data_IF_774938115773
#
_entry.id   IF_774938115773
#
_cell.length_a   1.000
_cell.length_b   1.000
_cell.length_c   1.000
_cell.angle_alpha   90.00
_cell.angle_beta   90.00
_cell.angle_gamma   90.00
#
_symmetry.space_group_name_H-M   'P 1'
#
loop_
_entity.id
_entity.type
_entity.pdbx_description
1 polymer ?
#
# COMPACT_ATOMS: atom_id res chain seq x y z
N UNK A 1 -23.81 -30.17 -17.12
CA UNK A 1 -25.14 -30.09 -16.34
C UNK A 1 -25.21 -30.77 -14.91
N UNK A 2 -25.19 -32.51 -15.11
CA UNK A 2 -25.29 -33.27 -13.77
C UNK A 2 -24.33 -33.01 -12.65
N UNK A 3 -23.57 -32.32 -13.03
CA UNK A 3 -22.33 -32.21 -11.98
C UNK A 3 -22.51 -31.24 -11.28
N UNK A 4 -22.98 -30.11 -12.10
CA UNK A 4 -22.95 -28.63 -11.43
C UNK A 4 -24.54 -28.78 -10.87
N UNK A 5 -25.32 -29.78 -11.13
CA UNK A 5 -26.74 -29.65 -10.34
C UNK A 5 -26.39 -30.66 -9.20
N UNK A 6 -25.68 -31.34 -9.15
CA UNK A 6 -25.16 -32.14 -7.95
C UNK A 6 -24.45 -31.39 -6.63
N UNK A 7 -23.86 -30.46 -7.39
CA UNK A 7 -22.85 -29.33 -6.36
C UNK A 7 -24.19 -28.23 -5.59
N UNK A 8 -25.03 -28.05 -6.55
CA UNK A 8 -25.47 -26.75 -6.46
C UNK A 8 -26.95 -27.30 -5.41
N UNK A 9 -27.72 -28.70 -5.58
CA UNK A 9 -28.48 -29.46 -4.92
C UNK A 9 -27.85 -29.81 -3.55
N UNK A 10 -26.51 -30.21 -3.24
CA UNK A 10 -25.80 -30.48 -2.12
C UNK A 10 -25.39 -29.31 -1.22
N UNK A 11 -24.93 -28.22 -1.90
CA UNK A 11 -25.39 -26.78 -0.95
C UNK A 11 -26.68 -26.35 -0.73
N UNK A 12 -27.64 -26.19 -1.33
CA UNK A 12 -29.32 -26.27 -0.81
C UNK A 12 -29.10 -26.93 0.64
N UNK A 13 -29.23 -28.62 0.31
CA UNK A 13 -29.47 -29.49 1.80
C UNK A 13 -28.44 -28.93 2.75
N UNK A 14 -27.07 -28.54 2.81
CA UNK A 14 -26.45 -28.01 3.50
C UNK A 14 -26.95 -26.57 4.38
N UNK A 15 -27.22 -25.33 3.71
CA UNK A 15 -28.08 -24.45 3.81
C UNK A 15 -29.11 -24.70 4.54
N UNK A 16 -29.84 -25.51 4.60
CA UNK A 16 -31.69 -26.05 5.42
C UNK A 16 -30.80 -26.66 7.00
N UNK A 17 -30.17 -27.12 6.74
CA UNK A 17 -29.79 -28.17 7.89
C UNK A 17 -28.52 -27.61 8.60
N UNK A 18 -27.62 -26.88 8.36
CA UNK A 18 -26.91 -26.08 9.14
C UNK A 18 -27.55 -24.66 9.60
N UNK A 19 -28.09 -24.08 9.38
CA UNK A 19 -28.86 -23.05 10.09
C UNK A 19 -29.60 -23.05 11.45
N UNK A 20 -30.13 -24.65 11.24
CA UNK A 20 -31.04 -25.04 12.08
C UNK A 20 -30.21 -25.92 13.29
N UNK A 21 -29.20 -26.35 12.94
CA UNK A 21 -27.91 -27.46 13.83
C UNK A 21 -27.37 -26.03 14.49
N UNK A 22 -26.75 -25.37 13.98
CA UNK A 22 -25.95 -24.22 14.41
C UNK A 22 -26.77 -23.36 15.63
N UNK A 23 -27.78 -22.98 15.48
CA UNK A 23 -28.74 -22.96 16.79
C UNK A 23 -28.74 -22.99 17.26
N UNK A 24 -29.06 -24.59 17.99
CA UNK A 24 -29.24 -25.33 19.11
C UNK A 24 -27.72 -25.65 19.45
N UNK A 25 -26.96 -25.61 18.84
CA UNK A 25 -25.03 -25.85 19.13
C UNK A 25 -24.66 -24.44 19.58
N UNK A 26 -24.75 -23.09 19.13
CA UNK A 26 -24.30 -21.70 19.68
C UNK A 26 -25.03 -21.71 20.94
N UNK A 27 -26.77 -21.64 20.94
CA UNK A 27 -27.75 -21.07 22.29
C UNK A 27 -28.06 -22.32 22.89
N UNK A 28 -27.31 -22.76 24.18
CA UNK A 28 -27.96 -23.88 24.56
C UNK A 28 -29.21 -23.53 25.61
N UNK A 29 -28.92 -22.37 26.12
CA UNK A 29 -30.22 -21.62 26.87
C UNK A 29 -30.92 -20.64 25.94
N UNK A 30 -31.90 -20.76 25.40
CA UNK A 30 -32.58 -19.56 24.64
C UNK A 30 -33.01 -18.69 25.54
N UNK A 31 -33.04 -16.95 25.32
CA UNK A 31 -33.04 -16.37 26.22
C UNK A 31 -34.71 -15.38 25.52
N UNK A 32 -35.38 -15.44 26.60
CA UNK A 32 -36.97 -15.20 26.13
C UNK A 32 -36.73 -13.74 26.16
N UNK A 33 -37.46 -13.14 24.77
CA UNK A 33 -37.42 -12.03 24.81
C UNK A 33 -38.70 -11.51 24.29
N UNK A 34 -39.78 -10.83 25.88
CA UNK A 34 -40.85 -10.09 25.54
C UNK A 34 -41.08 -8.66 24.40
N UNK A 35 -41.28 -8.89 23.24
CA UNK A 35 -41.54 -7.88 22.24
C UNK A 35 -42.80 -7.88 22.20
N UNK A 36 -43.54 -6.58 21.61
CA UNK A 36 -44.65 -6.27 21.47
C UNK A 36 -45.05 -7.05 19.45
N UNK A 37 -46.40 -7.43 19.75
CA UNK A 37 -46.43 -7.68 18.22
C UNK A 37 -45.55 -7.56 17.08
N UNK A 38 -45.75 -5.97 16.81
CA UNK A 38 -45.30 -5.12 15.89
C UNK A 38 -43.92 -5.67 15.78
N UNK A 39 -42.64 -5.47 16.66
CA UNK A 39 -41.49 -5.70 17.09
C UNK A 39 -41.21 -7.13 16.22
N UNK A 40 -41.97 -7.68 16.81
CA UNK A 40 -41.37 -9.49 16.74
C UNK A 40 -41.60 -9.65 15.29
N UNK A 41 -42.18 -9.31 14.54
CA UNK A 41 -42.59 -9.47 12.94
C UNK A 41 -42.16 -8.43 12.13
N UNK A 42 -41.61 -7.48 12.55
CA UNK A 42 -40.88 -6.31 11.70
C UNK A 42 -39.88 -6.99 10.53
N UNK A 43 -39.08 -7.57 10.63
CA UNK A 43 -38.05 -8.16 10.00
C UNK A 43 -38.93 -9.31 8.77
N UNK A 44 -39.81 -10.45 9.21
CA UNK A 44 -40.56 -10.32 8.12
C UNK A 44 -41.42 -9.53 7.05
N UNK A 45 -42.01 -8.11 7.43
CA UNK A 45 -42.57 -7.58 7.34
C UNK A 45 -41.46 -6.46 6.46
N UNK A 46 -40.53 -6.37 6.80
CA UNK A 46 -39.29 -5.61 6.28
C UNK A 46 -39.18 -6.31 4.84
N UNK A 47 -38.57 -7.96 4.69
CA UNK A 47 -38.22 -8.89 3.72
C UNK A 47 -39.31 -8.47 2.59
N UNK A 48 -40.82 -9.18 3.12
CA UNK A 48 -42.00 -9.14 2.36
C UNK A 48 -41.91 -7.66 1.40
N UNK A 49 -41.88 -6.37 2.01
CA UNK A 49 -41.81 -5.09 1.72
C UNK A 49 -40.47 -5.01 0.38
N UNK A 50 -39.24 -5.66 0.69
CA UNK A 50 -38.18 -5.81 -0.19
C UNK A 50 -38.34 -6.28 -1.38
N UNK A 51 -39.24 -7.52 -0.86
CA UNK A 51 -39.74 -7.82 -2.35
C UNK A 51 -40.45 -7.78 -3.30
N UNK A 52 -41.60 -6.94 -2.56
CA UNK A 52 -42.43 -6.21 -3.29
C UNK A 52 -42.05 -4.74 -4.02
N UNK A 53 -41.13 -3.92 -3.93
CA UNK A 53 -40.15 -3.14 -4.03
C UNK A 53 -39.04 -3.79 -5.37
N UNK A 54 -38.70 -4.55 -4.95
CA UNK A 54 -37.56 -4.92 -5.84
C UNK A 54 -38.23 -6.22 -7.01
N UNK A 55 -39.63 -6.44 -7.08
CA UNK A 55 -40.11 -6.81 -8.42
C UNK A 55 -40.47 -5.56 -8.96
N UNK A 56 -40.89 -4.68 -8.15
CA UNK A 56 -41.31 -3.28 -8.73
C UNK A 56 -40.18 -2.24 -9.72
N UNK A 57 -39.26 -2.31 -9.48
CA UNK A 57 -37.96 -2.10 -9.94
C UNK A 57 -37.83 -3.09 -11.13
N UNK A 58 -37.74 -4.38 -10.74
CA UNK A 58 -37.26 -5.47 -11.98
C UNK A 58 -37.99 -5.24 -13.33
N UNK A 59 -39.47 -4.25 -12.97
CA UNK A 59 -40.03 -4.34 -14.23
C UNK A 59 -40.49 -3.39 -15.43
N UNK A 60 -39.60 -2.50 -15.08
CA UNK A 60 -38.82 -1.05 -15.54
C UNK A 60 -38.48 -1.90 -16.75
N UNK A 61 -38.87 -1.09 -18.50
CA UNK A 61 -38.67 -1.30 -19.15
C UNK A 61 -37.62 -0.33 -19.63
N UNK A 62 -36.91 -0.86 -20.60
CA UNK A 62 -35.71 -0.11 -21.67
C UNK A 62 -36.20 1.39 -22.15
N UNK A 63 -37.48 1.26 -22.33
CA UNK A 63 -37.83 2.27 -22.86
C UNK A 63 -38.53 3.64 -21.97
N UNK A 64 -38.44 3.01 -20.57
CA UNK A 64 -38.71 4.38 -19.56
C UNK A 64 -37.64 6.04 -19.42
N UNK A 65 -38.22 6.83 -19.45
CA UNK A 65 -37.28 8.33 -19.24
C UNK A 65 -36.75 7.80 -17.78
N UNK A 66 -35.41 7.30 -17.58
CA UNK A 66 -34.83 6.75 -16.76
C UNK A 66 -35.11 7.83 -15.71
N UNK A 67 -35.64 7.72 -14.77
CA UNK A 67 -35.93 8.79 -13.45
C UNK A 67 -34.42 8.24 -12.96
N UNK A 68 -33.41 7.43 -12.86
CA UNK A 68 -31.96 7.60 -12.82
C UNK A 68 -30.99 8.50 -12.86
N UNK A 69 -31.31 9.00 -14.60
CA UNK A 69 -30.41 10.03 -14.97
C UNK A 69 -30.40 11.71 -14.51
N UNK A 70 -31.98 11.75 -14.07
CA UNK A 70 -32.25 12.89 -13.09
C UNK A 70 -31.59 12.96 -11.58
N UNK A 71 -31.27 11.25 -11.15
CA UNK A 71 -30.52 11.42 -9.87
C UNK A 71 -29.52 10.80 -10.14
N UNK A 72 -28.56 11.31 -11.14
CA UNK A 72 -27.51 11.08 -11.78
C UNK A 72 -26.31 10.67 -10.61
N UNK A 73 -25.67 12.26 -10.01
CA UNK A 73 -24.75 12.27 -9.16
C UNK A 73 -25.27 10.90 -7.78
N UNK A 74 -26.11 11.13 -7.40
CA UNK A 74 -26.33 10.15 -6.29
C UNK A 74 -26.08 8.75 -6.57
N UNK A 75 -26.84 8.18 -7.93
CA UNK A 75 -26.67 6.69 -8.48
C UNK A 75 -25.24 6.58 -9.01
N UNK A 76 -24.54 7.63 -9.29
CA UNK A 76 -23.42 7.29 -9.63
C UNK A 76 -22.20 7.06 -8.08
N UNK A 77 -22.30 8.03 -6.97
CA UNK A 77 -22.26 7.94 -5.74
C UNK A 77 -22.37 6.65 -4.85
N UNK A 78 -23.58 5.86 -5.03
CA UNK A 78 -23.82 4.75 -4.96
C UNK A 78 -22.98 3.84 -5.54
N UNK A 79 -23.24 4.12 -6.82
CA UNK A 79 -22.29 2.88 -7.91
C UNK A 79 -20.60 2.86 -7.26
N UNK A 80 -20.36 3.71 -7.04
CA UNK A 80 -18.93 3.57 -7.32
C UNK A 80 -18.28 3.43 -5.75
N UNK A 81 -19.52 2.65 -4.82
CA UNK A 81 -19.11 2.09 -3.80
C UNK A 81 -18.31 3.29 -2.30
N UNK A 82 -19.59 4.30 -2.77
CA UNK A 82 -19.28 5.78 -2.01
C UNK A 82 -17.64 5.95 -2.23
N UNK A 83 -17.01 5.94 -3.42
CA UNK A 83 -15.90 6.23 -3.44
C UNK A 83 -14.94 5.83 -2.68
N UNK A 84 -15.34 4.19 -1.89
CA UNK A 84 -13.67 3.95 -1.37
C UNK A 84 -12.49 3.47 -1.54
N UNK A 85 -12.32 3.21 -2.80
CA UNK A 85 -11.39 2.80 -3.83
C UNK A 85 -10.83 3.93 -4.13
N UNK A 86 -11.12 5.00 -4.57
CA UNK A 86 -10.42 5.85 -4.42
C UNK A 86 -9.77 6.92 -3.13
N UNK A 87 -10.32 6.63 -2.04
CA UNK A 87 -9.94 7.41 -0.66
C UNK A 87 -8.54 6.39 -0.38
N UNK A 88 -8.76 4.92 -0.90
CA UNK A 88 -7.81 4.34 0.09
C UNK A 88 -6.59 3.60 -1.11
N UNK A 89 -6.40 4.05 -2.38
CA UNK A 89 -5.33 3.92 -3.06
C UNK A 89 -4.83 5.23 -3.02
N UNK A 90 -5.48 6.36 -3.22
CA UNK A 90 -4.51 7.41 -3.57
C UNK A 90 -3.80 8.12 -2.84
N UNK A 91 -4.56 7.88 -0.85
CA UNK A 91 -4.00 8.74 -0.23
C UNK A 91 -2.54 8.16 0.59
N UNK A 92 -2.85 6.68 0.16
CA UNK A 92 -2.02 5.71 0.73
C UNK A 92 -0.56 5.52 -0.18
N UNK A 93 -0.62 5.65 -1.33
CA UNK A 93 0.71 4.87 -2.56
C UNK A 93 1.26 6.74 -2.63
N UNK A 94 0.16 7.74 -2.72
CA UNK A 94 1.19 9.11 -3.27
C UNK A 94 2.16 9.24 -1.79
N UNK A 95 1.74 9.18 -0.60
CA UNK A 95 2.62 9.94 0.54
C UNK A 95 4.06 9.17 0.68
N UNK A 96 3.35 7.70 0.83
CA UNK A 96 4.88 6.80 0.92
C UNK A 96 5.50 7.03 -0.32
N UNK A 97 5.49 6.85 -1.54
CA UNK A 97 5.99 7.39 -2.23
C UNK A 97 7.01 8.78 -2.61
N UNK A 98 6.59 9.18 -2.05
CA UNK A 98 7.02 10.94 -1.71
C UNK A 98 8.17 10.87 -0.80
N UNK A 99 8.06 10.02 0.19
CA UNK A 99 8.96 10.01 1.41
C UNK A 99 10.03 8.94 0.99
N UNK A 100 9.65 7.97 0.29
CA UNK A 100 10.78 7.02 -0.09
C UNK A 100 12.00 7.95 -1.05
N UNK A 101 10.54 9.01 -1.74
CA UNK A 101 12.23 9.53 -2.69
C UNK A 101 13.06 10.53 -2.08
N UNK A 102 12.63 11.29 -1.00
CA UNK A 102 13.14 12.53 -0.11
C UNK A 102 14.41 11.01 0.52
N UNK A 103 14.29 10.04 0.93
CA UNK A 103 14.74 8.82 1.70
C UNK A 103 16.33 8.72 0.84
N UNK A 104 15.47 8.33 -0.57
CA UNK A 104 16.51 7.97 -1.38
C UNK A 104 17.95 9.14 -1.84
N UNK A 105 17.40 10.44 -1.80
CA UNK A 105 18.13 11.42 -1.84
C UNK A 105 19.44 12.02 -0.67
N UNK A 106 18.58 12.12 0.51
CA UNK A 106 19.31 12.64 1.51
C UNK A 106 19.91 11.40 2.01
N UNK A 107 19.39 10.42 2.45
CA UNK A 107 20.37 9.10 2.96
C UNK A 107 21.26 8.39 1.77
N UNK A 108 20.86 7.84 1.00
CA UNK A 108 21.50 6.76 0.08
C UNK A 108 22.71 7.86 -0.67
N UNK A 109 22.34 8.88 -1.30
CA UNK A 109 22.77 8.96 -2.09
C UNK A 109 23.19 10.61 -1.49
N UNK A 110 22.94 11.04 -0.12
CA UNK A 110 23.30 11.98 0.55
C UNK A 110 24.39 11.17 1.33
N UNK A 111 23.97 11.50 2.71
CA UNK A 111 24.77 10.91 3.45
C UNK A 111 26.02 9.54 3.81
N UNK A 112 25.26 8.67 2.84
CA UNK A 112 26.02 7.66 2.32
C UNK A 112 27.40 7.27 1.83
N UNK A 113 27.04 8.45 0.84
CA UNK A 113 28.25 8.86 -0.11
C UNK A 113 29.09 9.53 0.45
N UNK A 114 29.13 10.56 1.66
CA UNK A 114 29.81 11.84 2.32
C UNK A 114 30.65 11.05 3.20
N UNK A 115 29.41 10.53 4.03
CA UNK A 115 30.71 8.80 4.59
C UNK A 115 31.08 7.90 4.39
N UNK A 116 30.93 7.69 3.38
CA UNK A 116 31.60 6.86 2.35
C UNK A 116 32.63 6.29 1.62
N UNK A 117 32.36 6.22 0.37
CA UNK A 117 33.82 5.78 -0.59
C UNK A 117 33.62 7.47 -1.10
N UNK A 118 33.48 8.21 -1.39
CA UNK A 118 33.68 9.20 -1.72
C UNK A 118 34.68 10.73 -1.26
N UNK A 119 33.72 10.67 0.17
CA UNK A 119 34.67 11.49 0.64
C UNK A 119 36.08 10.82 1.27
N UNK A 120 36.02 9.51 1.41
CA UNK A 120 37.20 8.86 1.70
C UNK A 120 38.28 8.90 0.50
N UNK A 121 38.19 8.57 -0.80
CA UNK A 121 38.81 9.13 -2.06
C UNK A 121 38.93 10.19 -2.26
N UNK A 122 38.36 11.69 -1.99
CA UNK A 122 38.60 12.82 -1.96
C UNK A 122 39.75 13.23 -0.89
N UNK A 123 39.93 12.55 0.47
CA UNK A 123 40.13 12.68 1.92
C UNK A 123 42.09 11.98 1.07
N UNK A 124 41.80 10.93 0.68
CA UNK A 124 43.19 9.82 0.41
C UNK A 124 43.61 10.66 -0.76
N UNK A 125 43.35 11.19 -1.84
CA UNK A 125 44.07 11.58 -2.93
C UNK A 125 44.39 13.23 -2.22
N UNK A 126 43.89 14.12 -1.47
CA UNK A 126 44.41 15.28 -0.55
C UNK A 126 46.05 14.91 -0.06
N UNK A 127 45.98 13.87 0.97
CA UNK A 127 47.29 13.42 1.34
C UNK A 127 47.85 13.00 0.58
N UNK A 128 47.85 12.20 -0.26
CA UNK A 128 48.56 11.87 -1.48
C UNK A 128 49.28 12.90 -2.08
N UNK A 129 49.01 13.90 -2.61
CA UNK A 129 49.55 15.47 -3.08
C UNK A 129 50.33 16.08 -1.99
N UNK A 130 49.68 15.91 -1.17
CA UNK A 130 50.45 16.57 0.28
C UNK A 130 51.97 15.65 0.48
N UNK A 131 51.76 14.53 0.62
CA UNK A 131 53.39 13.66 0.80
C UNK A 131 53.93 13.54 -0.69
N UNK A 132 53.76 13.57 -1.38
CA UNK A 132 53.84 14.11 -3.00
C UNK A 132 54.66 15.32 -2.95
N UNK A 133 54.20 16.50 -2.49
CA UNK A 133 55.70 17.80 -2.34
C UNK A 133 56.18 17.61 -1.29
N UNK A 134 55.86 16.81 -0.18
CA UNK A 134 57.32 16.35 1.01
C UNK A 134 57.90 15.96 -0.05
N UNK A 135 57.90 14.58 -0.43
CA UNK A 135 58.52 13.50 -0.88
C UNK A 135 60.03 14.51 -1.74
N UNK A 136 59.49 15.31 -2.96
CA UNK A 136 60.26 16.19 -3.81
C UNK A 136 60.56 17.24 -3.37
N UNK A 137 60.61 17.73 -2.71
CA UNK A 137 61.01 19.24 -1.70
C UNK A 137 62.85 18.18 -0.92
N UNK A 138 62.23 16.92 -0.15
CA UNK A 138 63.43 16.33 0.25
C UNK A 138 64.39 15.88 -0.96
N UNK A 139 64.29 15.17 -1.87
CA UNK A 139 64.64 15.01 -3.18
C UNK A 139 65.82 15.93 -3.74
N UNK A 140 64.98 17.12 -3.70
CA UNK A 140 65.79 18.45 -3.80
C UNK A 140 66.93 19.09 -3.18
N UNK A 141 66.88 19.10 -1.69
CA UNK A 141 67.47 18.90 -0.75
C UNK A 141 69.10 17.86 -0.40
N UNK A 142 68.67 16.67 -0.74
CA UNK A 142 69.42 15.45 -0.96
C UNK A 142 70.61 16.23 -2.23
N UNK A 143 69.64 16.04 -3.78
CA UNK A 143 70.79 16.41 -4.75
C UNK A 143 71.41 17.75 -4.35
N UNK A 144 70.97 18.89 -3.95
CA UNK A 144 72.06 20.36 -3.17
C UNK A 144 73.53 19.64 -2.55
N UNK A 145 73.04 18.55 -1.43
CA UNK A 145 74.13 17.99 -0.98
C UNK A 145 75.16 17.10 -1.21
N UNK A 146 74.29 16.18 -2.20
CA UNK A 146 75.05 15.64 -3.05
C UNK A 146 76.24 15.88 -4.05
N UNK A 147 75.62 17.39 -4.85
CA UNK A 147 76.53 18.36 -5.74
C UNK A 147 77.82 19.14 -4.84
N UNK A 148 77.31 19.17 -3.57
CA UNK A 148 78.26 20.24 -2.80
C UNK A 148 79.89 18.82 -2.51
N UNK A 149 79.24 18.04 -2.18
CA UNK A 149 79.86 16.61 -2.12
C UNK A 149 80.71 16.32 -3.43
N UNK A 150 80.35 16.61 -4.22
CA UNK A 150 80.97 16.04 -5.42
C UNK A 150 82.10 17.50 -5.85
N UNK A 151 81.72 18.55 -5.43
CA UNK A 151 82.58 19.65 -5.73
C UNK A 151 83.93 19.68 -4.47
N UNK A 152 83.40 18.83 -3.62
CA UNK A 152 84.71 18.95 -2.38
C UNK A 152 85.53 17.64 -2.51
N UNK A 153 85.13 17.33 -4.01
CA UNK A 153 85.93 15.76 -4.31
C UNK A 153 87.22 16.44 -5.55
N UNK A 154 87.00 17.26 -5.89
CA UNK A 154 87.38 17.91 -7.35
C UNK A 154 88.20 19.03 -7.19
N UNK A 155 88.23 19.30 -5.85
CA UNK A 155 88.95 20.49 -5.39
C UNK A 155 89.92 19.67 -3.70
#
# INVERSE_FOLDING_TARGET
SKMMLKGMGGLILFVIISGGLMSWLMFPTPYMICLPLMMKLLVLISILIGISLGFMISLINFNDYSKTLKFYNLSFYFMSMWNLNFISTLGVTYNFLLIGNKYNIIIDQGWSEYFGSQNMFFFMKNISIFLQKMFLNNLKMFLTLFLIWVCMLFF
#
